data_IF_658981990905
#
_entry.id   IF_658981990905
#
_cell.length_a   1.000
_cell.length_b   1.000
_cell.length_c   1.000
_cell.angle_alpha   90.00
_cell.angle_beta   90.00
_cell.angle_gamma   90.00
#
_symmetry.space_group_name_H-M   'P 1'
#
loop_
_entity.id
_entity.type
_entity.pdbx_description
1 polymer ?
#
# COMPACT_ATOMS: atom_id res chain seq x y z
N UNK A 1 -6.30 -0.50 17.79
CA UNK A 1 -6.25 -1.55 17.83
C UNK A 1 -7.46 -1.76 17.05
N UNK A 2 -8.83 -1.92 16.71
CA UNK A 2 -9.61 -2.09 15.87
C UNK A 2 -9.81 -1.04 15.04
N UNK A 3 -9.12 0.22 15.45
CA UNK A 3 -9.57 1.17 14.19
C UNK A 3 -8.44 1.29 13.43
N UNK A 4 -7.36 0.78 14.11
CA UNK A 4 -5.95 0.92 13.13
C UNK A 4 -5.87 -0.52 12.31
N UNK A 5 -6.84 -0.94 12.35
CA UNK A 5 -6.94 -2.48 11.80
C UNK A 5 -7.72 -2.41 10.41
N UNK A 6 -8.61 -1.50 10.83
CA UNK A 6 -9.69 -0.76 10.19
C UNK A 6 -9.38 -0.23 8.81
N UNK A 7 -8.66 0.76 9.26
CA UNK A 7 -7.99 1.56 8.68
C UNK A 7 -7.11 1.04 7.26
N UNK A 8 -5.99 -0.38 8.22
CA UNK A 8 -5.14 -0.76 7.27
C UNK A 8 -5.80 -1.78 6.07
N UNK A 9 -6.68 -2.49 6.33
CA UNK A 9 -8.23 -3.26 5.61
C UNK A 9 -8.15 -2.21 4.87
N UNK A 10 -9.25 -1.07 4.74
CA UNK A 10 -9.58 -0.05 3.77
C UNK A 10 -8.60 0.69 3.00
N UNK A 11 -7.26 0.86 3.59
CA UNK A 11 -6.55 0.86 2.39
C UNK A 11 -6.02 -0.31 1.66
N UNK A 12 -5.46 -1.40 1.98
CA UNK A 12 -5.40 -2.33 1.40
C UNK A 12 -6.49 -2.66 -0.03
N UNK A 13 -7.88 -2.41 0.65
CA UNK A 13 -9.08 -2.51 -0.70
C UNK A 13 -9.18 -1.83 -1.40
N UNK A 14 -8.72 -0.21 -1.15
CA UNK A 14 -8.47 1.31 -1.97
C UNK A 14 -7.68 1.05 -3.32
N UNK A 15 -6.42 0.58 -2.48
CA UNK A 15 -5.26 0.45 -3.44
C UNK A 15 -5.52 -0.74 -4.39
N UNK A 16 -6.06 -1.83 -3.94
CA UNK A 16 -6.16 -2.88 -4.73
C UNK A 16 -7.13 -2.59 -5.77
N UNK A 17 -8.31 -2.18 -5.58
CA UNK A 17 -9.48 -1.63 -6.47
C UNK A 17 -9.16 -0.62 -7.42
N UNK A 18 -8.19 0.10 -7.19
CA UNK A 18 -7.85 1.20 -7.75
C UNK A 18 -6.61 0.66 -8.58
N UNK A 19 -5.69 -0.04 -8.30
CA UNK A 19 -4.71 -0.88 -9.19
C UNK A 19 -6.02 -1.36 -10.30
N UNK A 20 -6.46 -2.08 -10.44
CA UNK A 20 -7.80 -2.68 -11.08
C UNK A 20 -8.25 -1.66 -11.98
N UNK A 21 -9.17 -1.46 -11.43
CA UNK A 21 -9.26 0.20 -12.29
C UNK A 21 -8.93 1.29 -13.07
N UNK A 22 -7.68 1.59 -12.51
CA UNK A 22 -6.86 2.90 -13.00
C UNK A 22 -5.89 1.99 -14.23
N UNK A 23 -5.87 0.51 -14.24
CA UNK A 23 -4.32 -0.37 -14.95
C UNK A 23 -5.36 -0.46 -16.11
N UNK A 24 -4.84 -0.84 -17.14
CA UNK A 24 -5.54 -1.50 -18.83
C UNK A 24 -5.10 -2.55 -18.59
N UNK A 25 -6.41 -3.49 -18.22
CA UNK A 25 -6.05 -5.01 -18.69
C UNK A 25 -5.39 -5.92 -19.32
N UNK A 26 -4.46 -5.39 -20.30
CA UNK A 26 -3.20 -6.20 -20.87
C UNK A 26 -2.03 -5.83 -19.98
N UNK A 27 -2.06 -5.16 -18.96
CA UNK A 27 -0.72 -4.37 -18.18
C UNK A 27 -0.89 -4.82 -16.36
N UNK A 28 -1.98 -5.87 -16.19
CA UNK A 28 -2.21 -5.96 -15.34
C UNK A 28 -1.33 -6.71 -14.28
N UNK A 29 -0.53 -7.40 -14.74
CA UNK A 29 1.03 -8.16 -14.28
C UNK A 29 1.81 -6.96 -13.91
N UNK A 30 2.26 -6.47 -15.12
CA UNK A 30 3.37 -5.12 -14.61
C UNK A 30 2.68 -4.71 -13.70
N UNK A 31 1.30 -3.91 -13.37
CA UNK A 31 1.32 -3.02 -12.26
C UNK A 31 0.91 -3.71 -10.96
N UNK A 32 0.52 -5.22 -10.94
CA UNK A 32 0.92 -5.92 -9.76
C UNK A 32 2.29 -6.18 -9.26
N UNK A 33 3.59 -5.92 -10.15
CA UNK A 33 4.55 -6.19 -9.72
C UNK A 33 5.17 -4.98 -9.22
N UNK A 34 4.75 -3.62 -9.83
CA UNK A 34 4.94 -2.20 -9.22
C UNK A 34 4.71 -2.17 -7.86
N UNK A 35 3.10 -2.26 -8.07
CA UNK A 35 2.34 -2.40 -6.80
C UNK A 35 2.70 -3.22 -5.26
N UNK A 36 3.24 -4.40 -5.73
CA UNK A 36 4.31 -5.40 -4.39
C UNK A 36 5.54 -4.26 -4.06
N UNK A 37 6.15 -3.74 -5.50
CA UNK A 37 7.69 -3.39 -5.16
C UNK A 37 7.20 -2.11 -4.10
N UNK A 38 6.39 -1.68 -4.48
CA UNK A 38 5.93 -0.03 -3.51
C UNK A 38 5.53 -0.59 -2.09
N UNK A 39 4.92 -1.61 -2.10
CA UNK A 39 4.33 -2.06 -0.61
C UNK A 39 5.76 -2.51 0.23
N UNK A 40 6.84 -2.80 -0.45
CA UNK A 40 7.89 -3.61 0.28
C UNK A 40 8.26 -2.38 0.99
N UNK A 41 8.73 -0.81 -0.16
CA UNK A 41 9.34 0.37 0.30
C UNK A 41 8.43 0.88 1.56
N UNK A 42 7.17 1.05 1.54
CA UNK A 42 6.02 1.78 2.17
C UNK A 42 6.36 0.63 3.52
N UNK A 43 6.25 -0.09 3.84
CA UNK A 43 6.59 -1.26 5.23
C UNK A 43 8.07 -0.61 5.40
N UNK A 44 9.13 -0.90 4.81
CA UNK A 44 10.80 -0.31 5.15
C UNK A 44 10.07 1.12 5.70
N UNK A 45 10.11 2.03 4.84
CA UNK A 45 9.77 3.36 5.27
C UNK A 45 9.15 4.12 6.58
N UNK A 46 7.85 2.66 6.55
CA UNK A 46 6.91 3.14 8.02
C UNK A 46 7.45 2.64 9.08
N UNK A 47 8.43 1.70 9.30
CA UNK A 47 9.57 1.67 10.77
C UNK A 47 10.49 2.47 10.85
N UNK A 48 11.15 2.95 9.64
CA UNK A 48 11.54 3.87 9.97
C UNK A 48 11.53 5.24 10.28
N UNK A 49 9.80 5.62 9.46
CA UNK A 49 9.13 6.82 9.96
C UNK A 49 8.51 6.92 11.74
N UNK A 50 8.22 6.02 12.04
CA UNK A 50 8.01 5.73 13.61
C UNK A 50 9.36 5.55 14.83
N UNK A 51 10.18 4.97 13.95
CA UNK A 51 11.66 5.24 14.91
C UNK A 51 12.40 6.30 15.19
N UNK A 52 12.04 7.06 14.14
CA UNK A 52 12.91 8.29 14.29
C UNK A 52 11.92 9.45 14.49
N UNK A 53 10.65 9.11 15.10
CA UNK A 53 9.45 10.21 15.38
C UNK A 53 9.12 10.93 14.86
N UNK A 54 9.14 10.56 13.06
CA UNK A 54 8.33 11.71 11.81
C UNK A 54 7.46 12.47 11.61
N UNK A 55 6.94 11.48 12.21
CA UNK A 55 5.57 11.41 12.65
C UNK A 55 5.11 12.14 13.81
N UNK A 56 4.23 13.23 13.83
CA UNK A 56 3.91 14.15 15.40
C UNK A 56 2.73 13.02 16.40
#
# INVERSE_FOLDING_TARGET
MTIDRIILISIWVVSTVLMVIATPRNRIREAMVIFMFKQVLTWMLGIIVVEYKLLE
#
